data_IF_978207216806
#
_entry.id   IF_978207216806
#
_cell.length_a   1.000
_cell.length_b   1.000
_cell.length_c   1.000
_cell.angle_alpha   90.00
_cell.angle_beta   90.00
_cell.angle_gamma   90.00
#
_symmetry.space_group_name_H-M   'P 1'
#
loop_
_entity.id
_entity.type
_entity.pdbx_description
1 polymer ?
#
# COMPACT_ATOMS: atom_id res chain seq x y z
N UNK A 1 11.04 -85.48 -13.08
CA UNK A 1 10.55 -84.98 -11.89
C UNK A 1 11.76 -83.66 -11.90
N UNK A 2 13.06 -83.85 -12.34
CA UNK A 2 14.20 -82.83 -11.62
C UNK A 2 14.22 -81.81 -12.84
N UNK A 3 14.25 -81.94 -14.39
CA UNK A 3 14.00 -81.22 -15.30
C UNK A 3 13.52 -80.05 -15.07
N UNK A 4 11.98 -79.93 -14.85
CA UNK A 4 11.09 -78.74 -14.94
C UNK A 4 11.46 -77.75 -13.85
N UNK A 5 11.82 -78.26 -12.70
CA UNK A 5 12.47 -77.90 -11.99
C UNK A 5 13.38 -76.36 -12.07
N UNK A 6 14.98 -77.25 -12.76
CA UNK A 6 15.74 -76.28 -13.07
C UNK A 6 15.70 -75.28 -13.84
N UNK A 7 14.62 -76.18 -15.26
CA UNK A 7 14.36 -74.79 -16.48
C UNK A 7 13.84 -73.78 -15.36
N UNK A 8 12.72 -73.92 -14.85
CA UNK A 8 11.60 -72.77 -14.03
C UNK A 8 12.79 -71.90 -13.57
N UNK A 9 13.75 -72.34 -12.85
CA UNK A 9 14.76 -71.50 -11.89
C UNK A 9 15.28 -70.85 -12.70
N UNK A 10 16.36 -71.53 -13.77
CA UNK A 10 16.88 -70.70 -15.28
C UNK A 10 16.04 -69.66 -15.93
N UNK A 11 14.67 -69.78 -16.17
CA UNK A 11 13.93 -68.85 -17.03
C UNK A 11 14.09 -67.60 -15.77
N UNK A 12 13.36 -67.92 -14.58
CA UNK A 12 13.42 -66.92 -13.25
C UNK A 12 14.81 -66.06 -13.76
N UNK A 13 15.72 -66.57 -13.93
CA UNK A 13 17.18 -66.13 -13.48
C UNK A 13 17.35 -64.99 -14.99
N UNK A 14 16.69 -65.53 -15.97
CA UNK A 14 17.07 -64.64 -17.32
C UNK A 14 16.22 -63.49 -16.82
N UNK A 15 14.76 -63.63 -16.16
CA UNK A 15 13.99 -62.37 -16.34
C UNK A 15 14.57 -61.56 -15.46
N UNK A 16 15.43 -62.12 -14.33
CA UNK A 16 16.05 -60.82 -13.68
C UNK A 16 17.14 -59.98 -14.09
N UNK A 17 17.93 -60.88 -14.98
CA UNK A 17 19.02 -59.98 -15.42
C UNK A 17 18.38 -59.20 -16.64
N UNK A 18 17.85 -59.59 -17.61
CA UNK A 18 16.52 -58.96 -18.62
C UNK A 18 15.98 -57.23 -17.53
N UNK A 19 15.46 -57.87 -16.14
CA UNK A 19 15.25 -56.27 -15.89
C UNK A 19 16.79 -55.54 -15.46
N UNK A 20 17.46 -56.31 -14.89
CA UNK A 20 19.05 -55.25 -14.64
C UNK A 20 19.39 -54.68 -15.70
N UNK A 21 19.21 -55.62 -16.89
CA UNK A 21 19.92 -54.67 -18.46
C UNK A 21 18.71 -53.47 -18.49
N UNK A 22 17.37 -53.53 -18.60
CA UNK A 22 16.47 -52.80 -18.70
C UNK A 22 16.85 -51.44 -17.69
N UNK A 23 16.92 -51.24 -16.43
CA UNK A 23 17.57 -50.32 -15.74
C UNK A 23 18.50 -49.42 -16.08
N UNK A 24 19.62 -50.52 -16.14
CA UNK A 24 21.03 -49.76 -16.65
C UNK A 24 20.57 -48.94 -18.15
N UNK A 25 19.77 -49.22 -18.80
CA UNK A 25 19.35 -48.46 -20.27
C UNK A 25 19.11 -47.03 -19.53
N UNK A 26 18.24 -46.96 -18.54
CA UNK A 26 17.82 -45.65 -17.75
C UNK A 26 18.76 -44.60 -17.25
N UNK A 27 19.98 -45.50 -17.00
CA UNK A 27 21.35 -44.72 -16.56
C UNK A 27 22.47 -44.88 -17.84
N UNK A 28 22.04 -44.62 -19.35
CA UNK A 28 22.86 -44.85 -20.36
C UNK A 28 23.98 -45.91 -20.47
N UNK A 29 23.45 -46.90 -19.62
CA UNK A 29 24.65 -48.44 -19.65
C UNK A 29 24.17 -49.20 -20.29
N UNK A 30 23.78 -49.29 -21.71
CA UNK A 30 23.24 -50.24 -22.92
C UNK A 30 24.24 -50.86 -23.18
N UNK A 31 25.54 -50.31 -23.09
CA UNK A 31 26.35 -51.46 -23.30
C UNK A 31 26.69 -52.29 -22.45
N UNK A 32 27.06 -51.87 -21.15
CA UNK A 32 27.38 -52.72 -19.97
C UNK A 32 26.06 -53.89 -20.05
N UNK A 33 24.69 -53.71 -20.07
CA UNK A 33 23.66 -54.74 -20.01
C UNK A 33 23.58 -55.25 -21.29
N UNK A 34 24.20 -54.95 -22.24
CA UNK A 34 24.07 -55.97 -23.34
C UNK A 34 25.48 -57.02 -23.31
N UNK A 35 26.72 -56.72 -22.51
CA UNK A 35 27.89 -58.06 -22.46
C UNK A 35 27.23 -58.53 -20.97
N UNK A 36 26.56 -58.27 -20.02
CA UNK A 36 26.03 -58.86 -18.86
C UNK A 36 24.82 -60.26 -19.77
N UNK A 37 23.98 -59.70 -20.57
CA UNK A 37 22.80 -60.52 -21.09
C UNK A 37 23.89 -61.76 -21.88
N UNK A 38 24.54 -61.02 -22.54
CA UNK A 38 25.35 -61.98 -23.65
C UNK A 38 26.74 -63.10 -22.69
N UNK A 39 26.68 -62.62 -21.65
CA UNK A 39 27.59 -63.39 -21.34
C UNK A 39 27.19 -64.65 -20.39
N UNK A 40 25.92 -64.09 -19.36
CA UNK A 40 24.55 -64.55 -19.12
C UNK A 40 24.16 -65.59 -20.03
N UNK A 41 24.29 -65.72 -21.16
CA UNK A 41 23.07 -66.51 -21.91
C UNK A 41 24.57 -67.12 -22.68
N UNK A 42 25.51 -67.39 -22.32
CA UNK A 42 26.68 -68.13 -22.77
C UNK A 42 26.87 -69.33 -21.75
N UNK A 43 26.65 -68.68 -20.83
CA UNK A 43 26.37 -69.34 -19.36
C UNK A 43 25.43 -70.58 -19.32
N UNK A 44 24.10 -69.90 -19.00
CA UNK A 44 23.05 -70.49 -19.26
C UNK A 44 22.60 -72.06 -20.67
N UNK A 45 23.86 -71.19 -21.74
CA UNK A 45 23.55 -72.33 -22.96
C UNK A 45 24.72 -73.58 -22.59
N UNK A 46 25.47 -73.10 -22.24
CA UNK A 46 27.01 -74.33 -21.95
C UNK A 46 26.36 -75.45 -20.39
N UNK A 47 25.72 -74.25 -19.38
CA UNK A 47 25.49 -75.02 -18.34
C UNK A 47 24.28 -76.37 -18.59
N UNK A 48 23.38 -76.32 -19.16
CA UNK A 48 22.83 -77.44 -19.54
C UNK A 48 23.49 -78.63 -20.23
N UNK A 49 24.18 -78.56 -21.26
CA UNK A 49 25.28 -79.18 -22.26
C UNK A 49 26.44 -80.19 -20.67
N UNK A 50 26.99 -79.19 -20.29
CA UNK A 50 27.38 -80.01 -19.17
C UNK A 50 27.09 -80.65 -17.59
N UNK A 51 25.48 -80.26 -17.74
CA UNK A 51 25.15 -81.02 -16.84
C UNK A 51 24.71 -82.22 -17.65
N UNK A 52 24.03 -82.18 -18.93
CA UNK A 52 24.16 -83.75 -19.67
C UNK A 52 25.29 -84.33 -19.41
N UNK A 53 26.05 -84.08 -19.64
CA UNK A 53 27.84 -84.72 -19.79
C UNK A 53 28.01 -85.20 -18.49
N UNK A 54 27.75 -84.68 -17.90
CA UNK A 54 27.74 -84.96 -16.20
C UNK A 54 26.88 -86.50 -16.00
N UNK A 55 25.64 -85.90 -16.10
CA UNK A 55 24.44 -87.36 -16.17
C UNK A 55 24.54 -88.77 -16.71
N UNK A 56 26.03 -88.08 -17.58
CA UNK A 56 25.45 -89.65 -18.77
C UNK A 56 27.10 -89.66 -18.01
N UNK A 57 27.97 -89.68 -16.83
CA UNK A 57 28.93 -90.00 -16.32
C UNK A 57 30.52 -89.31 -17.37
N UNK A 58 29.92 -88.67 -18.35
CA UNK A 58 31.24 -88.46 -19.11
C UNK A 58 32.13 -87.09 -18.44
N UNK A 59 32.80 -87.47 -17.90
CA UNK A 59 33.22 -86.10 -16.34
C UNK A 59 34.18 -85.67 -17.20
N UNK A 60 35.53 -86.09 -18.31
CA UNK A 60 36.25 -85.49 -18.97
C UNK A 60 35.84 -84.30 -19.61
N UNK A 61 34.49 -84.69 -20.29
CA UNK A 61 33.39 -83.88 -21.50
C UNK A 61 32.87 -82.56 -20.71
N UNK A 62 32.43 -82.81 -19.34
CA UNK A 62 32.00 -81.95 -18.62
C UNK A 62 32.71 -81.06 -18.23
N UNK A 63 33.88 -81.18 -17.42
CA UNK A 63 35.17 -80.55 -17.19
C UNK A 63 35.59 -79.59 -18.50
N UNK A 64 35.99 -80.65 -19.38
CA UNK A 64 36.43 -79.14 -20.58
C UNK A 64 34.80 -78.41 -20.93
N UNK A 65 33.85 -78.64 -20.90
CA UNK A 65 33.03 -77.64 -21.36
C UNK A 65 33.05 -76.36 -19.96
N UNK A 66 33.16 -76.81 -18.45
CA UNK A 66 33.02 -76.29 -17.87
C UNK A 66 34.37 -74.91 -17.88
N UNK A 67 35.54 -75.69 -18.06
CA UNK A 67 37.02 -75.00 -18.11
C UNK A 67 37.49 -73.98 -19.47
N UNK A 68 36.50 -74.50 -20.38
CA UNK A 68 37.05 -73.81 -21.92
C UNK A 68 35.55 -72.62 -22.07
N UNK A 69 34.39 -73.02 -21.58
CA UNK A 69 32.86 -72.05 -22.33
C UNK A 69 32.05 -71.71 -20.53
N UNK A 70 32.11 -72.04 -20.05
CA UNK A 70 31.29 -71.56 -18.51
C UNK A 70 32.61 -71.05 -17.69
N UNK A 71 33.58 -71.35 -17.37
CA UNK A 71 34.46 -70.64 -16.15
C UNK A 71 34.75 -68.79 -16.79
N UNK A 72 35.32 -69.12 -18.09
CA UNK A 72 35.71 -67.62 -19.01
C UNK A 72 34.41 -67.18 -19.32
N UNK A 73 33.29 -67.55 -19.43
CA UNK A 73 32.25 -66.77 -19.46
C UNK A 73 31.50 -66.26 -18.21
N UNK A 74 32.07 -66.94 -17.35
CA UNK A 74 31.91 -65.95 -15.56
C UNK A 74 32.62 -65.24 -15.25
N UNK A 75 33.69 -65.35 -15.55
CA UNK A 75 34.71 -64.33 -15.45
C UNK A 75 34.80 -63.08 -16.37
N UNK A 76 33.98 -63.22 -17.63
CA UNK A 76 33.51 -62.19 -18.26
C UNK A 76 32.23 -61.34 -17.77
N UNK A 77 31.55 -62.06 -17.21
CA UNK A 77 29.65 -61.93 -16.68
C UNK A 77 30.59 -60.82 -15.82
N UNK A 78 31.17 -61.35 -14.79
CA UNK A 78 31.59 -60.75 -13.64
C UNK A 78 32.23 -59.31 -13.54
N UNK A 79 32.95 -59.22 -14.68
CA UNK A 79 33.91 -57.69 -14.89
C UNK A 79 33.11 -57.14 -15.42
N UNK A 80 31.82 -57.61 -16.43
CA UNK A 80 30.86 -56.54 -16.46
C UNK A 80 29.67 -56.58 -15.59
N UNK A 81 29.33 -56.82 -14.75
CA UNK A 81 28.61 -56.59 -13.79
C UNK A 81 29.38 -55.66 -13.05
N UNK A 82 30.50 -55.60 -12.49
CA UNK A 82 31.27 -55.04 -11.81
C UNK A 82 31.80 -53.47 -12.42
N UNK A 83 32.00 -53.97 -13.88
CA UNK A 83 32.15 -52.72 -15.21
C UNK A 83 30.70 -51.34 -14.69
N UNK A 84 29.76 -52.63 -14.79
CA UNK A 84 28.42 -51.62 -14.69
C UNK A 84 28.00 -50.76 -13.26
N UNK A 85 28.77 -51.82 -12.37
CA UNK A 85 28.23 -51.01 -11.09
C UNK A 85 28.98 -49.75 -11.13
N UNK A 86 30.11 -49.32 -11.18
CA UNK A 86 31.17 -48.47 -10.94
C UNK A 86 31.11 -47.36 -12.45
N UNK A 87 30.13 -48.01 -13.25
CA UNK A 87 29.76 -46.60 -14.24
C UNK A 87 28.21 -46.29 -13.57
N UNK A 88 27.45 -47.21 -12.81
CA UNK A 88 26.35 -46.92 -12.28
C UNK A 88 26.75 -46.05 -10.90
N UNK A 89 27.43 -45.91 -10.43
CA UNK A 89 28.23 -45.49 -9.02
C UNK A 89 28.53 -43.89 -9.60
N UNK A 90 28.83 -44.03 -10.56
CA UNK A 90 29.30 -42.64 -11.33
C UNK A 90 28.47 -41.79 -11.29
N UNK A 91 27.38 -42.39 -12.15
CA UNK A 91 26.42 -41.88 -12.93
C UNK A 91 25.58 -41.22 -11.99
N UNK A 92 24.96 -42.16 -11.23
CA UNK A 92 24.13 -41.78 -9.70
C UNK A 92 24.24 -40.32 -9.16
N UNK A 93 26.03 -40.53 -8.87
CA UNK A 93 26.70 -39.53 -8.09
C UNK A 93 26.80 -37.71 -9.01
N UNK A 94 26.87 -37.96 -10.63
CA UNK A 94 26.60 -37.15 -11.81
C UNK A 94 25.72 -36.73 -11.06
N UNK A 95 24.21 -37.44 -11.57
CA UNK A 95 23.09 -36.62 -11.81
C UNK A 95 22.67 -36.04 -9.91
N UNK A 96 23.03 -36.50 -9.24
CA UNK A 96 23.03 -36.08 -7.50
C UNK A 96 23.53 -35.04 -7.66
N UNK A 97 24.18 -34.67 -8.24
CA UNK A 97 25.54 -33.53 -7.80
C UNK A 97 24.65 -32.10 -8.88
N UNK A 98 24.56 -32.43 -10.38
CA UNK A 98 23.61 -31.86 -11.11
C UNK A 98 22.41 -31.14 -10.50
N UNK A 99 21.68 -32.27 -9.99
CA UNK A 99 20.68 -32.03 -9.52
C UNK A 99 20.25 -30.94 -8.15
N UNK A 100 21.43 -31.14 -7.28
CA UNK A 100 21.95 -30.31 -6.45
C UNK A 100 22.04 -28.79 -7.00
N UNK A 101 22.65 -28.99 -7.82
CA UNK A 101 23.55 -27.60 -8.22
C UNK A 101 22.34 -26.91 -8.95
N UNK A 102 21.38 -27.56 -9.71
CA UNK A 102 19.77 -27.16 -10.25
C UNK A 102 18.88 -26.59 -9.27
N UNK A 103 18.76 -27.63 -8.33
CA UNK A 103 18.21 -26.53 -7.11
C UNK A 103 18.55 -25.55 -6.16
N UNK A 104 19.58 -25.22 -6.26
CA UNK A 104 20.90 -24.03 -5.64
C UNK A 104 20.03 -23.04 -6.76
N UNK A 105 20.32 -23.45 -7.91
CA UNK A 105 20.19 -22.14 -8.42
C UNK A 105 18.31 -21.62 -8.26
N UNK A 106 17.45 -22.79 -8.74
CA UNK A 106 16.51 -22.30 -8.88
C UNK A 106 16.09 -21.38 -7.12
N UNK A 107 16.52 -22.03 -6.43
CA UNK A 107 16.11 -21.44 -5.18
C UNK A 107 16.68 -19.94 -4.86
N UNK A 108 18.13 -19.67 -5.79
CA UNK A 108 18.44 -18.14 -5.77
C UNK A 108 17.82 -17.63 -6.62
N UNK A 109 17.35 -17.84 -7.44
CA UNK A 109 16.46 -16.98 -8.43
C UNK A 109 14.80 -16.94 -7.81
N UNK A 110 14.54 -17.62 -7.42
CA UNK A 110 13.34 -17.41 -6.78
C UNK A 110 13.01 -16.50 -5.23
N UNK A 111 14.50 -16.63 -4.75
CA UNK A 111 14.68 -15.76 -3.61
C UNK A 111 14.80 -14.46 -4.05
N UNK A 112 15.60 -14.29 -5.42
CA UNK A 112 15.66 -12.70 -6.21
C UNK A 112 14.60 -12.04 -6.81
N UNK A 113 13.66 -13.13 -7.29
CA UNK A 113 12.39 -12.93 -7.42
C UNK A 113 11.16 -11.97 -6.38
N UNK A 114 11.36 -13.21 -5.51
CA UNK A 114 10.64 -12.51 -4.16
C UNK A 114 11.23 -11.27 -3.84
N UNK A 115 12.35 -10.94 -3.65
CA UNK A 115 12.83 -9.63 -3.10
C UNK A 115 12.72 -8.77 -3.84
N UNK A 116 12.66 -8.85 -5.37
CA UNK A 116 12.09 -7.78 -6.59
C UNK A 116 11.08 -7.65 -6.56
N UNK A 117 10.35 -8.15 -5.78
CA UNK A 117 8.68 -8.07 -5.81
C UNK A 117 8.12 -7.21 -4.75
N UNK A 118 9.31 -7.39 -3.42
CA UNK A 118 8.80 -6.50 -2.40
C UNK A 118 9.72 -4.86 -2.49
N UNK A 119 10.57 -5.24 -3.16
CA UNK A 119 11.01 -3.69 -3.41
C UNK A 119 9.70 -3.15 -4.63
N UNK A 120 9.36 -3.62 -6.04
CA UNK A 120 8.35 -2.98 -6.57
C UNK A 120 7.24 -2.63 -5.68
N UNK A 121 6.60 -3.54 -4.87
CA UNK A 121 5.57 -3.23 -3.93
C UNK A 121 6.04 -1.89 -2.95
N UNK A 122 6.98 -1.96 -2.48
CA UNK A 122 7.86 -0.30 -1.87
C UNK A 122 7.56 0.61 -2.41
N UNK A 123 8.15 0.53 -3.64
CA UNK A 123 8.12 1.60 -4.36
C UNK A 123 7.26 2.20 -4.89
N UNK A 124 6.22 1.43 -5.31
CA UNK A 124 4.82 1.68 -5.56
C UNK A 124 4.23 2.48 -4.13
N UNK A 125 4.09 1.43 -3.39
CA UNK A 125 3.69 2.07 -2.23
C UNK A 125 4.38 3.94 -2.18
N UNK A 126 5.68 4.18 -2.26
CA UNK A 126 6.46 5.34 -2.04
C UNK A 126 5.85 6.06 -2.66
N UNK A 127 5.65 5.95 -4.26
CA UNK A 127 5.05 6.97 -5.27
C UNK A 127 3.82 6.85 -4.94
N UNK A 128 2.61 6.04 -4.24
CA UNK A 128 1.72 6.26 -4.38
C UNK A 128 1.16 7.19 -3.15
N UNK A 129 1.72 7.16 -2.31
CA UNK A 129 2.03 8.10 -0.99
C UNK A 129 2.47 9.35 -1.19
N UNK A 130 3.46 9.55 -2.11
CA UNK A 130 4.58 11.21 -2.40
C UNK A 130 3.48 11.72 -3.92
N UNK A 131 2.92 10.80 -4.24
CA UNK A 131 2.42 11.64 -5.79
C UNK A 131 0.56 11.74 -5.66
N UNK A 132 -0.25 11.27 -4.53
CA UNK A 132 -1.37 10.67 -4.69
C UNK A 132 -2.20 11.41 -2.94
N UNK A 133 -1.21 10.65 -2.11
CA UNK A 133 -1.84 10.88 -0.73
C UNK A 133 -1.64 12.04 -0.05
N UNK A 134 0.08 12.79 -0.32
CA UNK A 134 -0.04 14.22 0.30
C UNK A 134 -0.51 15.13 -0.22
N UNK A 135 -0.58 15.31 -1.49
CA UNK A 135 -1.62 16.42 -2.09
C UNK A 135 -2.96 16.21 -1.90
N UNK A 136 -4.02 15.18 -1.51
CA UNK A 136 -4.59 15.19 -1.30
C UNK A 136 -4.99 15.31 0.60
N UNK A 137 -4.21 15.30 1.71
CA UNK A 137 -4.28 15.78 2.58
C UNK A 137 -4.03 17.22 2.73
N UNK A 138 -3.11 17.59 1.88
CA UNK A 138 -2.83 19.06 1.73
C UNK A 138 -4.13 19.68 1.24
N UNK A 139 -4.83 19.43 0.05
CA UNK A 139 -6.01 20.17 -0.07
C UNK A 139 -7.54 20.11 0.85
N UNK A 140 -7.47 19.03 1.86
CA UNK A 140 -8.42 18.48 2.66
C UNK A 140 -8.16 19.48 3.90
N UNK A 141 -6.73 19.96 3.97
CA UNK A 141 -6.26 20.70 4.88
C UNK A 141 -7.13 22.41 4.49
N UNK A 142 -6.44 22.91 3.64
CA UNK A 142 -7.27 24.05 2.80
C UNK A 142 -8.25 23.89 2.73
N UNK A 143 -9.14 22.66 2.59
CA UNK A 143 -10.68 23.28 2.64
C UNK A 143 -11.00 23.24 4.00
N UNK A 144 -10.59 22.55 5.38
CA UNK A 144 -10.99 23.22 6.31
C UNK A 144 -10.85 24.80 7.00
N UNK A 145 -9.29 24.54 6.14
CA UNK A 145 -8.80 26.06 6.65
C UNK A 145 -10.37 27.44 6.03
N UNK A 146 -10.16 27.09 4.48
CA UNK A 146 -11.15 27.85 4.21
C UNK A 146 -12.93 27.38 4.58
N UNK A 147 -13.49 26.15 5.10
CA UNK A 147 -14.71 26.07 5.73
C UNK A 147 -14.37 26.71 7.56
N UNK A 148 -13.02 27.14 7.88
CA UNK A 148 -13.16 27.96 9.11
C UNK A 148 -12.95 29.25 9.04
N UNK A 149 -13.06 30.19 7.92
CA UNK A 149 -12.98 31.73 7.40
C UNK A 149 -12.08 32.16 6.99
N UNK A 150 -10.62 31.11 7.14
CA UNK A 150 -9.35 31.44 6.28
C UNK A 150 -9.19 31.77 4.97
N UNK A 151 -9.98 32.20 4.36
CA UNK A 151 -9.63 32.33 2.96
C UNK A 151 -8.49 32.92 2.36
N UNK A 152 -6.74 33.03 3.33
CA UNK A 152 -5.85 33.35 2.96
C UNK A 152 -4.53 32.33 2.75
N UNK A 153 -4.87 30.96 3.48
CA UNK A 153 -4.34 29.97 3.34
C UNK A 153 -3.99 29.71 2.31
N UNK A 154 -2.38 29.27 2.35
CA UNK A 154 -1.92 28.76 0.65
C UNK A 154 -1.45 27.07 0.93
N UNK A 155 -2.01 26.27 0.06
CA UNK A 155 -1.95 25.08 -0.55
C UNK A 155 0.25 24.66 -0.35
N UNK A 156 0.42 23.92 0.16
CA UNK A 156 2.05 23.31 -0.15
C UNK A 156 1.86 22.81 -1.64
N UNK A 157 0.90 22.72 -2.15
CA UNK A 157 0.59 22.02 -3.36
C UNK A 157 0.90 22.91 -4.67
N UNK A 158 1.88 23.21 -5.75
CA UNK A 158 2.19 24.31 -6.43
C UNK A 158 1.18 24.07 -7.69
N UNK A 159 0.43 25.40 -8.06
CA UNK A 159 -0.45 25.91 -9.07
C UNK A 159 -0.19 25.46 -10.23
N UNK A 160 1.11 25.40 -10.16
CA UNK A 160 2.25 25.47 -11.55
C UNK A 160 2.39 24.25 -11.83
N UNK A 161 2.22 23.31 -10.97
CA UNK A 161 2.05 21.06 -11.67
C UNK A 161 1.14 21.12 -12.89
N UNK A 162 1.97 20.60 -13.53
CA UNK A 162 1.22 20.49 -14.92
C UNK A 162 0.22 18.86 -14.83
N UNK A 163 -0.66 18.73 -13.58
CA UNK A 163 -0.94 17.36 -13.88
C UNK A 163 -2.71 17.59 -12.54
N UNK A 164 -3.34 17.11 -12.64
CA UNK A 164 -5.00 16.88 -11.91
C UNK A 164 -4.70 18.19 -10.93
N UNK A 165 -3.86 17.39 -10.20
CA UNK A 165 -3.65 18.38 -8.79
C UNK A 165 -3.45 19.84 -8.74
N UNK A 166 -1.84 20.08 -9.59
CA UNK A 166 -1.94 21.03 -10.14
C UNK A 166 -2.87 22.22 -10.39
N UNK A 167 -4.39 21.55 -11.31
CA UNK A 167 -5.11 22.54 -11.71
C UNK A 167 -6.51 22.68 -10.68
N UNK A 168 -6.41 21.32 -9.34
CA UNK A 168 -6.96 21.73 -8.58
C UNK A 168 -6.65 22.69 -7.55
N UNK A 169 -5.16 22.85 -7.20
CA UNK A 169 -4.23 24.23 -6.26
C UNK A 169 -5.18 25.42 -6.90
N UNK A 170 -4.78 25.45 -8.18
CA UNK A 170 -4.81 26.46 -9.21
C UNK A 170 -6.86 27.23 -8.50
N UNK A 171 -7.57 26.22 -8.77
CA UNK A 171 -8.94 26.25 -8.50
C UNK A 171 -9.15 26.66 -6.88
N UNK A 172 -8.58 25.92 -6.34
CA UNK A 172 -8.94 26.48 -4.69
C UNK A 172 -7.93 27.80 -4.33
N UNK A 173 -7.05 27.86 -5.09
CA UNK A 173 -6.76 29.90 -5.19
C UNK A 173 -7.56 30.58 -5.46
N UNK A 174 -8.10 30.29 -6.83
CA UNK A 174 -8.89 31.34 -7.19
C UNK A 174 -10.38 31.45 -6.24
N UNK A 175 -10.67 30.02 -5.87
CA UNK A 175 -11.94 30.19 -4.93
C UNK A 175 -11.78 30.91 -3.57
N UNK A 176 -10.89 30.61 -3.21
CA UNK A 176 -10.09 31.33 -1.88
C UNK A 176 -9.87 33.11 -1.99
N UNK A 177 -9.34 33.08 -3.11
CA UNK A 177 -9.44 34.79 -3.51
C UNK A 177 -10.39 35.29 -3.32
N UNK A 178 -11.71 34.95 -4.34
CA UNK A 178 -12.94 35.30 -4.85
C UNK A 178 -13.34 34.81 -3.31
N UNK A 179 -13.47 33.81 -2.34
CA UNK A 179 -13.99 34.13 -0.79
C UNK A 179 -13.80 35.77 -0.15
N UNK A 180 -12.38 35.59 -0.08
CA UNK A 180 -11.86 36.48 0.48
C UNK A 180 -11.96 37.99 -0.01
N UNK A 181 -12.05 38.28 -1.41
CA UNK A 181 -13.00 39.54 -1.69
C UNK A 181 -14.59 39.73 -1.08
N UNK A 182 -14.89 38.42 -1.43
CA UNK A 182 -16.44 38.59 -1.02
C UNK A 182 -16.44 39.23 0.67
N UNK A 183 -15.64 38.66 1.28
CA UNK A 183 -15.60 38.73 2.75
C UNK A 183 -15.47 40.07 2.82
N UNK A 184 -14.65 40.69 2.06
CA UNK A 184 -14.40 42.31 2.54
C UNK A 184 -15.20 43.08 1.92
N UNK A 185 -15.96 42.93 0.97
CA UNK A 185 -16.76 43.50 0.48
C UNK A 185 -17.80 43.38 0.97
N UNK A 186 -18.28 42.51 1.98
CA UNK A 186 -19.50 42.33 2.65
C UNK A 186 -19.18 43.00 3.79
N UNK A 187 -18.12 43.22 5.05
CA UNK A 187 -17.74 44.29 5.75
C UNK A 187 -17.44 45.71 5.64
N UNK A 188 -17.51 46.22 4.10
CA UNK A 188 -17.38 47.45 3.36
C UNK A 188 -18.90 47.83 3.64
N UNK A 189 -19.70 46.82 2.98
CA UNK A 189 -20.89 47.27 2.64
C UNK A 189 -21.86 47.43 4.11
N UNK A 190 -21.12 46.86 5.07
CA UNK A 190 -21.84 46.82 6.48
C UNK A 190 -21.41 48.09 7.15
N UNK A 191 -20.50 48.48 6.67
CA UNK A 191 -19.90 50.00 7.39
C UNK A 191 -20.64 51.16 6.75
N UNK A 192 -20.78 50.54 5.43
CA UNK A 192 -21.11 52.01 4.34
C UNK A 192 -22.46 52.29 4.73
N UNK A 193 -23.52 51.53 4.65
CA UNK A 193 -24.66 51.26 4.98
C UNK A 193 -24.98 51.63 6.83
N UNK A 194 -24.42 51.57 7.53
CA UNK A 194 -24.17 51.81 8.87
C UNK A 194 -23.97 53.08 9.07
N UNK A 195 -22.98 53.76 8.34
CA UNK A 195 -23.23 55.51 7.96
C UNK A 195 -23.99 55.90 7.55
N UNK A 196 -24.51 55.52 6.51
CA UNK A 196 -25.54 55.73 5.46
C UNK A 196 -26.90 55.71 6.86
N UNK A 197 -26.96 54.99 7.51
CA UNK A 197 -28.09 54.90 8.45
C UNK A 197 -28.09 55.86 9.74
N UNK A 198 -27.03 56.09 10.54
CA UNK A 198 -26.64 57.07 11.23
C UNK A 198 -27.29 58.33 11.19
N UNK A 199 -27.07 58.91 10.01
CA UNK A 199 -27.44 59.90 9.83
C UNK A 199 -29.05 60.72 9.45
N UNK A 200 -29.80 59.84 9.00
CA UNK A 200 -31.25 60.02 8.95
C UNK A 200 -31.73 59.80 9.93
N UNK A 201 -30.72 59.28 10.92
CA UNK A 201 -31.62 58.38 12.39
C UNK A 201 -31.16 59.53 13.27
N UNK A 202 -30.16 60.54 12.94
CA UNK A 202 -29.60 61.66 13.62
C UNK A 202 -30.71 62.64 13.34
N UNK A 203 -30.68 63.37 12.66
CA UNK A 203 -32.19 63.81 11.72
C UNK A 203 -33.56 63.62 12.18
N UNK A 204 -33.70 62.75 12.24
CA UNK A 204 -35.67 62.65 13.09
C UNK A 204 -35.31 62.46 14.60
N UNK A 205 -34.26 62.16 15.22
CA UNK A 205 -34.09 62.30 16.50
C UNK A 205 -33.99 63.87 16.81
N UNK A 206 -33.53 64.83 16.18
CA UNK A 206 -33.06 66.28 16.41
C UNK A 206 -34.36 66.59 15.80
N UNK A 207 -35.51 66.14 15.11
CA UNK A 207 -36.55 66.81 14.92
C UNK A 207 -37.37 66.38 15.93
N UNK A 208 -37.75 65.48 16.14
CA UNK A 208 -38.54 64.64 17.17
C UNK A 208 -37.50 65.56 19.06
N UNK A 209 -36.67 65.75 19.40
CA UNK A 209 -36.61 66.87 20.09
C UNK A 209 -37.02 68.10 19.82
N UNK A 210 -36.87 68.53 18.86
CA UNK A 210 -37.68 70.38 18.86
C UNK A 210 -38.98 70.24 18.70
N UNK A 211 -39.75 69.17 18.54
CA UNK A 211 -41.22 69.02 18.92
C UNK A 211 -41.35 69.30 20.36
N UNK A 212 -40.42 67.99 21.17
CA UNK A 212 -40.40 68.16 22.66
C UNK A 212 -40.02 69.19 23.12
N UNK A 213 -39.08 69.88 22.46
CA UNK A 213 -38.94 71.89 23.00
C UNK A 213 -39.59 72.91 22.88
N UNK A 214 -41.09 72.09 21.93
CA UNK A 214 -41.85 73.08 21.60
C UNK A 214 -41.88 73.71 20.64
N UNK A 215 -40.55 74.30 19.78
CA UNK A 215 -40.43 74.70 18.59
C UNK A 215 -41.04 74.78 17.80
N UNK A 216 -42.18 73.79 16.84
CA UNK A 216 -43.33 74.37 16.63
C UNK A 216 -44.26 74.00 17.27
N UNK A 217 -44.54 74.49 18.44
CA UNK A 217 -45.93 74.89 19.20
C UNK A 217 -46.14 74.06 20.16
N UNK A 218 -47.63 74.00 21.38
CA UNK A 218 -47.38 73.45 21.87
C UNK A 218 -47.81 71.62 21.63
N UNK A 219 -47.19 70.83 22.44
CA UNK A 219 -48.15 69.32 22.37
C UNK A 219 -49.45 69.51 23.12
N UNK A 220 -50.24 68.44 22.60
CA UNK A 220 -51.50 67.89 23.56
C UNK A 220 -50.64 66.60 24.05
N UNK A 221 -51.47 65.78 25.00
CA UNK A 221 -51.11 64.89 25.74
C UNK A 221 -50.97 63.91 24.77
N UNK A 222 -51.82 63.08 24.39
CA UNK A 222 -51.78 62.31 22.69
C UNK A 222 -50.66 62.50 21.92
N UNK A 223 -50.18 63.79 21.54
CA UNK A 223 -49.41 64.25 20.72
C UNK A 223 -47.31 63.65 21.64
N UNK A 224 -47.66 64.22 22.84
CA UNK A 224 -46.49 63.84 23.63
C UNK A 224 -46.24 62.19 23.74
N UNK A 225 -47.40 61.70 24.32
CA UNK A 225 -47.56 60.22 24.18
C UNK A 225 -46.40 59.55 22.88
N UNK A 226 -46.63 59.73 21.87
CA UNK A 226 -46.64 59.32 20.59
C UNK A 226 -44.87 59.88 20.33
N UNK A 227 -44.83 61.32 20.71
CA UNK A 227 -43.27 61.47 20.86
C UNK A 227 -42.38 60.41 22.12
N UNK A 228 -42.55 60.46 22.97
CA UNK A 228 -42.18 59.33 23.58
C UNK A 228 -41.72 58.17 22.94
N UNK A 229 -42.91 57.71 22.02
CA UNK A 229 -42.75 55.96 21.40
C UNK A 229 -41.96 56.52 20.36
N UNK A 230 -42.06 57.55 19.56
CA UNK A 230 -40.88 57.10 19.29
C UNK A 230 -39.37 57.56 19.18
N UNK A 231 -39.37 58.02 19.98
CA UNK A 231 -37.78 58.59 20.76
C UNK A 231 -37.26 57.06 21.38
N UNK A 232 -37.99 56.33 21.74
CA UNK A 232 -37.64 54.75 22.27
C UNK A 232 -37.38 53.85 21.01
N UNK A 233 -38.21 54.36 19.97
CA UNK A 233 -37.58 53.64 18.65
C UNK A 233 -36.83 53.96 18.03
N UNK A 234 -36.83 55.12 17.80
CA UNK A 234 -35.35 55.75 17.17
C UNK A 234 -34.42 55.25 18.11
N UNK A 235 -34.00 55.50 19.30
CA UNK A 235 -33.08 54.95 20.08
C UNK A 235 -32.96 53.51 19.85
N UNK A 236 -33.65 52.96 19.62
CA UNK A 236 -33.39 51.29 19.51
C UNK A 236 -32.58 50.61 18.04
N UNK A 237 -33.37 51.67 17.23
CA UNK A 237 -33.08 51.89 15.31
C UNK A 237 -31.56 52.35 15.69
N UNK A 238 -31.20 53.44 16.44
CA UNK A 238 -29.99 53.65 16.64
C UNK A 238 -29.05 52.45 17.33
N UNK A 239 -29.23 52.14 18.45
CA UNK A 239 -28.36 51.03 19.03
C UNK A 239 -28.79 49.43 18.03
N UNK A 240 -28.93 49.42 17.28
CA UNK A 240 -29.16 48.44 16.74
C UNK A 240 -28.51 48.38 15.51
N UNK A 241 -28.12 49.72 14.91
CA UNK A 241 -27.03 49.90 13.64
C UNK A 241 -25.57 49.90 14.13
N UNK A 242 -25.78 50.54 15.48
CA UNK A 242 -24.13 50.59 16.35
C UNK A 242 -23.74 48.63 16.31
N UNK A 243 -24.63 48.33 17.42
CA UNK A 243 -24.50 46.74 17.52
C UNK A 243 -24.06 46.18 15.65
N UNK A 244 -25.10 46.10 14.74
CA UNK A 244 -24.65 45.83 13.91
C UNK A 244 -22.79 45.72 13.06
N UNK A 245 -22.84 47.45 13.64
CA UNK A 245 -21.30 47.71 12.69
C UNK A 245 -20.06 46.80 13.68
N UNK A 246 -20.22 46.81 15.08
CA UNK A 246 -19.79 46.71 15.94
C UNK A 246 -19.31 45.00 15.72
N UNK A 247 -20.20 44.06 15.54
CA UNK A 247 -20.24 42.89 15.23
C UNK A 247 -19.24 42.89 13.43
N UNK A 248 -19.81 43.43 12.73
CA UNK A 248 -19.03 43.64 11.43
C UNK A 248 -17.61 43.50 11.82
N UNK A 249 -17.28 45.13 12.15
CA UNK A 249 -15.88 45.36 12.27
C UNK A 249 -14.86 44.53 13.14
N UNK A 250 -15.61 43.00 14.20
CA UNK A 250 -14.83 42.61 14.66
C UNK A 250 -14.71 41.41 13.92
N UNK A 251 -15.91 40.94 13.09
CA UNK A 251 -15.82 39.51 12.31
C UNK A 251 -14.62 40.37 10.61
N UNK A 252 -14.32 41.24 10.35
CA UNK A 252 -13.27 41.77 9.48
C UNK A 252 -12.24 42.03 9.99
N UNK A 253 -11.89 41.67 11.74
CA UNK A 253 -10.44 41.62 12.36
C UNK A 253 -10.54 40.32 12.30
N UNK A 254 -11.02 38.91 11.30
CA UNK A 254 -11.02 37.52 11.91
C UNK A 254 -11.03 37.26 13.83
N UNK A 255 -12.21 37.82 14.21
CA UNK A 255 -12.53 37.86 15.53
C UNK A 255 -11.18 38.14 16.70
N UNK A 256 -10.48 38.25 16.40
CA UNK A 256 -8.85 38.31 16.98
C UNK A 256 -9.07 39.10 18.28
N UNK A 257 -8.88 38.06 19.09
CA UNK A 257 -9.00 38.74 20.72
C UNK A 257 -7.91 39.20 21.10
N UNK A 258 -7.30 40.54 21.30
CA UNK A 258 -6.42 40.99 21.84
C UNK A 258 -6.21 40.54 23.33
N UNK A 259 -5.89 39.70 23.65
CA UNK A 259 -5.81 38.76 24.91
C UNK A 259 -4.47 39.19 25.68
N UNK A 260 -4.57 40.37 26.29
CA UNK A 260 -3.76 41.07 27.58
C UNK A 260 -3.89 40.22 29.10
N UNK A 261 -2.95 40.32 30.02
CA UNK A 261 -2.87 40.39 31.46
C UNK A 261 -3.62 41.67 31.38
N UNK A 262 -4.38 41.83 32.36
CA UNK A 262 -4.78 43.04 33.05
C UNK A 262 -5.18 42.73 34.37
N UNK A 263 -4.52 43.52 35.23
CA UNK A 263 -4.29 43.38 36.79
C UNK A 263 -5.65 43.96 37.43
N UNK A 264 -6.76 43.30 37.96
CA UNK A 264 -8.25 43.58 37.75
C UNK A 264 -8.75 45.29 39.11
N UNK A 265 -7.41 45.45 39.96
CA UNK A 265 -7.76 45.97 41.06
C UNK A 265 -7.02 47.58 40.31
N UNK A 266 -6.13 47.80 39.32
CA UNK A 266 -6.05 48.94 38.87
C UNK A 266 -7.09 49.27 37.71
N UNK A 267 -7.24 48.63 37.40
CA UNK A 267 -8.31 48.31 36.10
C UNK A 267 -9.94 48.58 36.87
N UNK A 268 -10.19 48.07 37.97
CA UNK A 268 -11.40 48.30 38.57
C UNK A 268 -11.25 50.34 39.09
N UNK A 269 -10.31 50.41 39.57
CA UNK A 269 -10.12 51.74 40.11
C UNK A 269 -10.39 52.79 38.96
N UNK A 270 -9.23 52.58 37.48
CA UNK A 270 -9.70 53.55 36.41
C UNK A 270 -11.33 53.23 36.12
N UNK A 271 -12.13 52.36 36.05
CA UNK A 271 -13.43 52.51 36.01
C UNK A 271 -14.07 53.30 36.74
N UNK A 272 -13.98 52.60 38.06
CA UNK A 272 -14.56 53.65 39.45
C UNK A 272 -14.40 55.23 38.90
N UNK A 273 -12.85 55.86 38.55
CA UNK A 273 -12.90 56.81 38.30
C UNK A 273 -13.93 57.59 37.11
N UNK A 274 -13.75 56.59 36.09
CA UNK A 274 -14.29 57.09 34.72
C UNK A 274 -15.49 57.40 35.21
N UNK A 275 -16.43 55.81 35.74
CA UNK A 275 -17.54 56.62 36.02
C UNK A 275 -18.42 57.36 37.44
N UNK A 276 -17.09 57.86 37.64
CA UNK A 276 -17.66 59.04 39.08
C UNK A 276 -18.06 60.21 38.13
N UNK A 277 -17.27 60.40 37.22
CA UNK A 277 -17.20 61.48 36.15
C UNK A 277 -18.73 61.89 35.82
N UNK A 278 -19.67 60.91 35.32
CA UNK A 278 -20.70 60.77 34.84
C UNK A 278 -21.93 60.68 36.03
N UNK A 279 -21.62 60.71 37.28
CA UNK A 279 -22.66 60.55 38.44
C UNK A 279 -22.95 61.72 39.09
N UNK A 280 -22.28 63.28 38.53
CA UNK A 280 -22.38 64.55 38.77
C UNK A 280 -23.63 65.40 38.01
#
# INVERSE_FOLDING_TARGET
MHDARTRDVMEKQLDAVSQITDSLKTFQLEKSGNDISRNIGEIVAWAHREYEAALADRRDEAEQISQTHIVPALGNADRSVLEAERALRQRTAERVASAAVDISRAKNVSAMAELGALIVAALIGFWLTRYIARPVRDLERGMEEVANGNFTYKLQLSPSRSDEFGRLAASFEQMSKQLAELDKLKAEFVSVASHELKTPINVVQGYVQLLEEGVYGALNDAQKDVLQTLEVQIQTLARLVRQLLDISRFEARGGKLDVRRVQLGPFLDELERAFQVLAL
#
